data_IF_865103069724
#
_entry.id   IF_865103069724
#
_cell.length_a   1.000
_cell.length_b   1.000
_cell.length_c   1.000
_cell.angle_alpha   90.00
_cell.angle_beta   90.00
_cell.angle_gamma   90.00
#
_symmetry.space_group_name_H-M   'P 1'
#
loop_
_entity.id
_entity.type
_entity.pdbx_description
1 polymer ?
#
# COMPACT_ATOMS: atom_id res chain seq x y z
N UNK A 1 7.19 -26.39 -5.81
CA UNK A 1 7.65 -25.82 -4.31
C UNK A 1 7.25 -24.28 -4.71
N UNK A 2 6.25 -23.60 -3.78
CA UNK A 2 6.25 -22.32 -4.72
C UNK A 2 7.09 -21.47 -3.43
N UNK A 3 7.92 -20.46 -3.81
CA UNK A 3 8.63 -20.06 -2.92
C UNK A 3 7.89 -18.61 -2.35
N UNK A 4 8.39 -18.06 -1.66
CA UNK A 4 7.87 -16.96 -0.60
C UNK A 4 8.19 -15.76 -1.98
N UNK A 5 7.28 -15.10 -2.48
CA UNK A 5 7.89 -13.18 -3.32
C UNK A 5 8.46 -12.80 -2.80
N UNK A 6 9.47 -12.58 -3.59
CA UNK A 6 10.36 -11.20 -2.95
C UNK A 6 9.73 -9.92 -2.72
N UNK A 7 10.22 -9.55 -1.87
CA UNK A 7 10.25 -7.75 -2.00
C UNK A 7 10.08 -6.84 -3.58
N UNK A 8 11.03 -7.24 -3.99
CA UNK A 8 11.15 -6.64 -5.43
C UNK A 8 9.97 -7.29 -6.41
N UNK A 9 10.04 -8.72 -6.51
CA UNK A 9 8.06 -9.04 -7.10
C UNK A 9 6.92 -8.38 -6.75
N UNK A 10 7.10 -7.91 -5.18
CA UNK A 10 5.94 -7.44 -4.91
C UNK A 10 5.96 -6.33 -4.94
N UNK A 11 7.18 -5.32 -5.10
CA UNK A 11 6.86 -4.12 -5.81
C UNK A 11 6.95 -4.09 -7.27
N UNK A 12 6.97 -4.95 -7.98
CA UNK A 12 7.12 -4.65 -9.40
C UNK A 12 5.55 -5.05 -9.83
N UNK A 13 5.16 -5.70 -9.19
CA UNK A 13 3.57 -5.99 -9.57
C UNK A 13 2.68 -4.76 -9.06
N UNK A 14 3.00 -4.25 -7.96
CA UNK A 14 1.91 -2.94 -7.74
C UNK A 14 2.15 -1.95 -8.46
N UNK A 15 3.40 -1.48 -9.56
CA UNK A 15 4.03 -0.81 -10.29
C UNK A 15 3.57 -0.82 -11.53
N UNK A 16 3.44 -2.57 -11.82
CA UNK A 16 2.67 -2.80 -13.08
C UNK A 16 1.35 -2.59 -13.07
N UNK A 17 0.54 -2.65 -11.92
CA UNK A 17 -0.96 -2.27 -11.62
C UNK A 17 -1.11 -1.00 -11.58
N UNK A 18 0.12 -0.19 -11.04
CA UNK A 18 -0.13 1.22 -11.27
C UNK A 18 -0.21 2.06 -12.47
N UNK A 19 0.87 1.10 -13.53
CA UNK A 19 1.06 1.60 -14.44
C UNK A 19 -0.08 1.44 -15.63
N UNK A 20 -1.11 0.24 -15.55
CA UNK A 20 -2.37 0.15 -15.97
C UNK A 20 -3.34 0.89 -15.86
N UNK A 21 -3.51 1.53 -14.16
CA UNK A 21 -3.97 1.85 -13.63
C UNK A 21 -4.43 3.50 -14.03
N UNK A 22 -3.35 3.87 -14.54
CA UNK A 22 -2.73 5.45 -14.98
C UNK A 22 -3.11 5.40 -16.74
N UNK A 23 -3.51 4.54 -17.31
CA UNK A 23 -4.04 4.68 -18.41
C UNK A 23 -5.26 5.27 -18.40
N UNK A 24 -6.00 5.02 -17.35
CA UNK A 24 -7.57 5.65 -17.43
C UNK A 24 -7.31 6.79 -16.64
N UNK A 25 -6.34 6.83 -15.34
CA UNK A 25 -6.81 7.80 -14.16
C UNK A 25 -4.99 8.77 -14.46
N UNK A 26 -5.32 9.51 -15.64
CA UNK A 26 -3.26 9.87 -15.92
C UNK A 26 -3.03 10.89 -14.73
N UNK A 27 -1.88 11.03 -13.73
CA UNK A 27 -1.27 11.24 -13.31
C UNK A 27 -0.09 11.87 -13.79
N UNK A 28 0.18 12.96 -13.27
CA UNK A 28 1.72 13.71 -13.36
C UNK A 28 2.61 13.00 -13.00
N UNK A 29 3.61 13.60 -13.68
CA UNK A 29 4.65 12.71 -12.84
C UNK A 29 5.41 13.30 -11.44
N UNK A 30 4.75 14.35 -10.81
CA UNK A 30 5.23 14.45 -9.81
C UNK A 30 4.12 14.10 -8.79
N UNK A 31 2.72 13.65 -9.15
CA UNK A 31 1.79 13.21 -8.40
C UNK A 31 2.69 11.54 -8.11
N UNK A 32 2.35 10.95 -9.40
CA UNK A 32 3.11 9.07 -9.20
C UNK A 32 4.84 9.60 -8.33
N UNK A 33 5.52 10.42 -8.40
CA UNK A 33 6.75 10.16 -7.17
C UNK A 33 6.04 10.75 -5.94
N UNK A 34 5.00 11.78 -5.55
CA UNK A 34 4.33 11.81 -4.19
C UNK A 34 4.29 10.29 -3.84
N UNK A 35 2.95 9.59 -4.80
CA UNK A 35 2.75 8.23 -3.92
C UNK A 35 4.14 7.38 -3.95
N UNK A 36 5.03 7.50 -4.78
CA UNK A 36 6.01 6.81 -4.67
C UNK A 36 6.77 6.91 -3.27
N UNK A 37 6.95 8.32 -2.51
CA UNK A 37 7.28 8.89 -1.19
C UNK A 37 6.58 8.41 -0.74
N UNK A 38 5.20 8.07 -0.39
CA UNK A 38 4.30 7.29 0.18
C UNK A 38 3.40 8.57 0.75
N UNK A 39 3.42 9.37 0.00
CA UNK A 39 2.40 10.52 0.04
C UNK A 39 1.33 10.33 -1.03
N UNK A 40 -0.13 10.89 -0.46
CA UNK A 40 -0.76 11.19 -1.37
C UNK A 40 -1.01 12.24 -2.06
N UNK A 41 -0.83 12.51 -2.89
CA UNK A 41 -1.30 14.03 -4.11
C UNK A 41 -2.22 14.14 -3.45
N UNK A 42 -2.75 15.57 -3.32
CA UNK A 42 -3.89 16.35 -3.46
C UNK A 42 -4.68 16.15 -4.71
N UNK A 43 -6.10 15.74 -4.47
CA UNK A 43 -7.38 15.62 -5.69
C UNK A 43 -7.84 14.22 -5.71
N UNK A 44 -8.55 14.40 -6.77
CA UNK A 44 -9.23 12.95 -6.50
C UNK A 44 -8.73 11.66 -7.41
N UNK A 45 -7.78 12.02 -8.52
CA UNK A 45 -7.51 11.67 -9.79
C UNK A 45 -6.27 10.33 -8.63
N UNK A 46 -5.57 10.89 -7.67
CA UNK A 46 -4.46 9.83 -7.11
C UNK A 46 -5.05 9.15 -6.07
N UNK A 47 -6.42 9.28 -5.51
CA UNK A 47 -7.29 8.34 -4.92
C UNK A 47 -7.79 7.78 -5.62
N UNK A 48 -7.93 7.75 -6.69
CA UNK A 48 -8.81 6.72 -7.84
C UNK A 48 -7.90 5.94 -8.85
N UNK A 49 -6.59 6.31 -8.74
CA UNK A 49 -5.76 5.36 -8.73
C UNK A 49 -5.60 4.53 -7.69
N UNK A 50 -5.47 4.67 -6.60
CA UNK A 50 -4.79 3.79 -5.44
C UNK A 50 -6.48 2.99 -5.38
N UNK A 51 -7.38 3.11 -5.70
CA UNK A 51 -8.56 2.15 -5.72
C UNK A 51 -8.64 1.53 -6.80
N UNK A 52 -7.66 1.57 -7.97
CA UNK A 52 -7.91 0.82 -9.57
C UNK A 52 -7.21 -0.10 -8.98
N UNK A 53 -5.97 0.26 -8.25
CA UNK A 53 -4.74 -0.86 -8.09
C UNK A 53 -5.31 -1.66 -6.88
N UNK A 54 -5.86 -1.08 -5.59
CA UNK A 54 -6.34 -2.17 -4.72
C UNK A 54 -7.62 -3.24 -5.80
N UNK A 55 -8.46 -2.64 -6.35
CA UNK A 55 -9.03 -3.34 -6.93
C UNK A 55 -8.50 -4.92 -7.74
N UNK A 56 -7.27 -4.38 -8.67
CA UNK A 56 -6.48 -5.18 -9.40
C UNK A 56 -5.72 -6.01 -8.17
N UNK A 57 -5.44 -5.43 -7.10
CA UNK A 57 -4.76 -6.82 -5.89
C UNK A 57 -5.96 -7.30 -5.36
N UNK A 58 -7.36 -7.38 -5.71
CA UNK A 58 -8.34 -8.30 -4.62
C UNK A 58 -8.52 -7.44 -3.29
N UNK A 59 -8.29 -6.68 -2.93
CA UNK A 59 -8.67 -5.66 -1.74
C UNK A 59 -9.91 -4.75 -1.34
N UNK A 60 -10.48 -4.17 -2.80
CA UNK A 60 -11.59 -3.54 -2.80
C UNK A 60 -12.56 -4.66 -3.63
N UNK A 61 -13.66 -4.59 -2.63
CA UNK A 61 -15.06 -5.00 -3.73
C UNK A 61 -15.08 -4.20 -4.77
N UNK A 62 -16.64 -4.62 -5.61
CA UNK A 62 -17.46 -3.84 -6.20
C UNK A 62 -17.89 -2.54 -5.11
N UNK A 63 -17.99 -2.57 -4.10
CA UNK A 63 -18.84 -1.42 -3.59
C UNK A 63 -18.16 -0.64 -2.91
N UNK A 64 -16.41 -0.89 -3.35
CA UNK A 64 -15.44 0.22 -3.01
C UNK A 64 -15.00 -0.24 -1.32
N UNK A 65 -15.29 -1.18 -1.04
CA UNK A 65 -15.33 -1.57 0.61
C UNK A 65 -13.96 -2.17 0.32
N UNK A 66 -13.21 -2.31 1.72
CA UNK A 66 -11.93 -3.16 1.96
C UNK A 66 -12.57 -4.32 2.33
N UNK A 67 -11.76 -5.20 1.50
CA UNK A 67 -11.61 -6.88 1.57
C UNK A 67 -10.81 -7.58 2.73
N UNK A 68 -11.05 -7.66 4.01
CA UNK A 68 -10.47 -8.77 5.35
C UNK A 68 -9.64 -9.58 4.74
N UNK A 69 -10.40 -10.52 3.94
CA UNK A 69 -9.58 -12.05 3.14
C UNK A 69 -8.86 -11.90 2.61
N UNK A 70 -8.20 -10.20 1.67
CA UNK A 70 -7.36 -9.95 1.24
C UNK A 70 -6.28 -10.14 1.78
N UNK A 71 -6.21 -9.97 2.92
CA UNK A 71 -5.16 -10.06 3.89
C UNK A 71 -4.86 -11.45 4.25
N UNK A 72 -5.39 -12.57 4.24
CA UNK A 72 -4.95 -13.88 4.01
C UNK A 72 -4.31 -14.19 2.44
N UNK A 73 -4.69 -13.47 1.56
CA UNK A 73 -3.86 -14.05 0.51
C UNK A 73 -2.57 -13.23 0.49
N UNK A 74 -2.38 -12.00 1.01
CA UNK A 74 -0.85 -11.70 1.26
C UNK A 74 0.14 -12.41 1.55
N UNK A 75 -0.67 -13.04 3.60
CA UNK A 75 -0.27 -13.54 4.35
C UNK A 75 0.38 -15.16 3.51
N UNK A 76 -0.48 -15.59 2.87
CA UNK A 76 -0.01 -16.95 2.13
C UNK A 76 1.08 -17.35 0.71
N UNK A 77 0.49 -16.18 0.52
CA UNK A 77 1.49 -15.74 -1.19
C UNK A 77 2.96 -14.61 -0.80
N UNK A 78 3.12 -13.97 0.40
CA UNK A 78 4.06 -13.01 -0.04
C UNK A 78 5.15 -13.01 1.23
N UNK A 79 4.60 -13.51 2.09
CA UNK A 79 5.30 -13.72 3.64
C UNK A 79 4.92 -15.14 4.43
N UNK A 80 4.74 -16.08 3.25
CA UNK A 80 4.73 -17.61 4.05
C UNK A 80 5.47 -18.32 4.83
N UNK A 81 6.95 -17.62 4.47
CA UNK A 81 8.00 -18.15 5.64
C UNK A 81 8.37 -17.23 6.61
N UNK A 82 7.62 -16.03 6.73
CA UNK A 82 8.25 -15.28 7.42
C UNK A 82 7.38 -14.54 8.58
N UNK A 83 7.35 -15.84 9.61
CA UNK A 83 6.07 -15.86 10.52
C UNK A 83 6.11 -14.17 11.08
N UNK A 84 6.71 -13.55 11.79
CA UNK A 84 6.59 -12.14 12.34
C UNK A 84 6.37 -10.96 11.39
N UNK A 85 6.72 -11.52 10.51
CA UNK A 85 5.67 -10.00 9.11
C UNK A 85 4.23 -10.56 8.95
N UNK A 86 4.12 -11.68 9.20
CA UNK A 86 2.49 -12.14 8.69
C UNK A 86 1.72 -11.63 10.18
N UNK A 87 2.16 -11.75 11.26
CA UNK A 87 1.83 -11.17 12.23
C UNK A 87 1.30 -9.65 12.22
N UNK A 88 2.75 -9.12 11.91
CA UNK A 88 2.21 -7.74 11.80
C UNK A 88 1.99 -7.37 10.45
N UNK A 89 1.83 -8.22 8.98
CA UNK A 89 0.73 -7.99 8.08
C UNK A 89 -0.80 -8.08 8.64
N UNK A 90 -1.01 -8.65 9.50
CA UNK A 90 -2.27 -8.84 10.05
C UNK A 90 -2.63 -7.96 10.93
N UNK A 91 -2.23 -7.77 12.16
CA UNK A 91 -2.38 -6.99 13.08
C UNK A 91 -2.58 -5.31 12.00
N UNK A 92 -1.49 -4.97 11.15
CA UNK A 92 -1.78 -3.62 10.46
C UNK A 92 -2.99 -3.91 9.91
N UNK A 93 -3.59 -4.46 8.96
CA UNK A 93 -4.60 -4.80 7.96
C UNK A 93 -6.36 -4.69 8.76
N UNK A 94 -5.77 -5.89 10.14
CA UNK A 94 -7.00 -5.84 10.99
C UNK A 94 -7.47 -4.22 11.60
N UNK A 95 -6.20 -3.21 12.22
CA UNK A 95 -6.14 -1.55 12.70
C UNK A 95 -7.01 -0.92 11.43
N UNK A 96 -6.24 -0.99 10.06
CA UNK A 96 -6.79 -0.05 9.08
C UNK A 96 -8.61 -0.72 8.50
N UNK A 97 -8.89 -1.54 8.46
CA UNK A 97 -10.04 -2.34 8.32
C UNK A 97 -11.05 -1.30 8.16
N UNK A 98 -10.83 -0.44 9.70
CA UNK A 98 -12.07 0.45 10.17
C UNK A 98 -12.33 1.46 9.33
N UNK A 99 -11.55 1.65 8.00
CA UNK A 99 -12.15 2.88 6.99
C UNK A 99 -13.30 2.06 6.06
N UNK A 100 -13.76 1.24 6.61
CA UNK A 100 -15.16 0.85 6.01
C UNK A 100 -16.09 1.40 6.70
N UNK A 101 -16.05 1.71 7.93
CA UNK A 101 -16.79 2.46 8.64
C UNK A 101 -16.75 4.22 8.57
N UNK A 102 -15.69 4.52 7.97
CA UNK A 102 -15.44 6.01 7.38
C UNK A 102 -16.47 6.65 6.67
N UNK A 103 -17.14 7.64 6.60
CA UNK A 103 -18.02 8.30 5.64
C UNK A 103 -17.06 8.59 4.34
N UNK A 104 -17.56 8.33 3.35
CA UNK A 104 -16.81 8.43 1.63
C UNK A 104 -17.89 9.59 1.16
N UNK A 105 -17.26 10.16 0.84
CA UNK A 105 -18.07 11.01 -0.56
C UNK A 105 -18.16 10.86 -2.22
N UNK A 106 -17.49 9.49 -2.20
CA UNK A 106 -17.35 9.23 -3.88
C UNK A 106 -18.12 7.69 -3.53
N UNK A 107 -19.16 7.38 -3.41
CA UNK A 107 -19.98 6.11 -3.48
C UNK A 107 -19.66 4.60 -3.23
N UNK A 108 -19.68 4.29 -3.93
CA UNK A 108 -19.04 3.12 -4.66
C UNK A 108 -17.48 2.95 -5.30
N UNK A 109 -17.01 4.52 -5.89
CA UNK A 109 -15.89 4.44 -6.15
C UNK A 109 -14.95 3.84 -5.72
N UNK A 110 -14.81 4.02 -4.07
CA UNK A 110 -13.78 3.77 -3.71
C UNK A 110 -12.54 4.47 -3.53
N UNK A 111 -12.66 5.49 -3.92
CA UNK A 111 -11.73 6.33 -3.84
C UNK A 111 -11.18 7.02 -2.95
N UNK A 112 -11.86 7.32 -2.29
CA UNK A 112 -12.19 8.63 -0.75
C UNK A 112 -11.46 6.76 0.08
N UNK A 113 -11.71 5.72 0.20
CA UNK A 113 -12.04 4.30 1.27
C UNK A 113 -10.41 4.27 0.87
N UNK A 114 -9.68 4.26 -0.54
CA UNK A 114 -8.70 3.81 -0.41
C UNK A 114 -7.27 5.13 -0.13
N UNK A 115 -8.04 6.18 -0.22
CA UNK A 115 -7.21 7.11 0.24
C UNK A 115 -7.14 7.03 2.25
N UNK A 116 -7.97 6.51 2.80
CA UNK A 116 -7.76 6.04 4.18
C UNK A 116 -7.25 5.20 4.49
N UNK A 117 -7.51 4.36 3.66
CA UNK A 117 -6.69 3.22 3.80
C UNK A 117 -4.68 3.45 3.66
N UNK A 118 -4.72 3.76 2.56
CA UNK A 118 -3.15 4.39 2.52
C UNK A 118 -2.46 5.30 3.44
N UNK A 119 -3.19 5.90 4.15
CA UNK A 119 -3.17 6.93 4.68
C UNK A 119 -3.17 6.04 6.25
N UNK A 120 -3.98 5.21 6.79
CA UNK A 120 -3.69 4.23 8.19
C UNK A 120 -3.04 3.17 7.92
N UNK A 121 -2.29 2.74 6.65
CA UNK A 121 -1.09 1.98 5.93
C UNK A 121 -0.10 2.53 6.51
N UNK A 122 0.08 3.73 5.97
CA UNK A 122 1.51 4.63 5.65
C UNK A 122 2.03 5.04 7.27
N UNK A 123 1.07 5.52 7.92
CA UNK A 123 1.25 5.82 9.60
C UNK A 123 1.43 4.81 10.03
N UNK A 124 0.65 3.62 10.35
CA UNK A 124 0.69 2.26 11.11
C UNK A 124 2.09 1.35 11.26
N UNK A 125 2.52 1.26 9.34
CA UNK A 125 3.33 0.30 9.34
C UNK A 125 4.79 0.10 10.09
N UNK A 126 5.26 -0.52 10.54
CA UNK A 126 6.40 -0.99 11.40
C UNK A 126 7.58 0.23 10.81
N UNK A 127 7.73 1.42 10.83
CA UNK A 127 8.78 2.32 10.49
C UNK A 127 10.23 1.21 11.34
N UNK A 128 10.96 1.08 10.13
CA UNK A 128 12.18 -0.38 10.24
C UNK A 128 12.81 0.78 11.38
N UNK A 129 13.54 0.23 12.41
CA UNK A 129 14.24 0.62 13.72
C UNK A 129 14.97 2.10 12.91
N UNK A 130 14.83 2.97 12.72
CA UNK A 130 15.79 4.22 13.23
C UNK A 130 16.33 4.64 14.13
N UNK A 131 17.92 3.96 14.07
CA UNK A 131 18.41 4.79 15.46
C UNK A 131 18.63 5.77 15.11
N UNK A 132 17.42 6.97 15.91
CA UNK A 132 18.37 8.34 16.25
C UNK A 132 19.22 8.05 17.24
N UNK A 133 20.70 8.42 16.67
CA UNK A 133 21.24 9.03 17.49
C UNK A 133 22.59 9.78 16.66
N UNK A 134 22.65 10.84 16.48
CA UNK A 134 24.25 11.63 16.57
C UNK A 134 25.26 10.99 15.36
N UNK A 135 25.42 12.08 14.34
CA UNK A 135 27.20 12.15 13.70
C UNK A 135 26.75 12.50 12.00
N UNK A 136 27.53 13.22 12.10
CA UNK A 136 27.48 13.89 10.40
C UNK A 136 28.80 12.74 10.01
N UNK A 137 28.09 12.01 8.64
CA UNK A 137 28.86 11.41 7.91
C UNK A 137 28.06 9.82 7.22
N UNK A 138 28.29 10.00 6.09
CA UNK A 138 27.87 8.89 5.06
C UNK A 138 26.17 8.56 4.78
N UNK A 139 25.78 9.00 4.07
CA UNK A 139 24.75 8.36 3.47
C UNK A 139 24.76 7.35 2.89
N UNK A 140 24.49 5.82 3.77
CA UNK A 140 23.96 5.10 2.83
C UNK A 140 23.21 4.24 2.73
N UNK A 141 22.13 4.96 1.68
CA UNK A 141 20.70 4.52 1.46
C UNK A 141 20.30 3.57 1.57
N UNK A 142 20.33 2.69 2.98
CA UNK A 142 19.50 1.20 3.05
C UNK A 142 18.00 1.42 3.09
N UNK A 143 17.52 0.81 2.09
CA UNK A 143 16.04 1.13 1.60
C UNK A 143 15.37 0.87 2.61
N UNK A 144 14.03 1.61 2.68
CA UNK A 144 13.02 1.54 3.02
C UNK A 144 11.76 0.67 3.96
N UNK A 145 11.35 0.42 5.12
CA UNK A 145 10.74 -0.94 5.74
C UNK A 145 9.77 -1.32 4.72
N UNK A 146 9.70 -2.59 4.91
CA UNK A 146 8.95 -3.89 4.88
C UNK A 146 7.89 -3.66 4.31
N UNK A 147 6.70 -2.80 4.43
CA UNK A 147 6.07 -2.51 3.94
C UNK A 147 5.75 -1.25 3.33
N UNK A 148 6.59 -0.63 2.80
CA UNK A 148 7.09 0.27 1.82
C UNK A 148 6.18 -0.32 0.40
N UNK A 149 6.22 -1.62 0.14
CA UNK A 149 5.67 -2.45 -1.34
C UNK A 149 4.22 -2.36 -1.16
N UNK A 150 3.72 -2.16 -0.25
CA UNK A 150 2.23 -2.50 -0.20
C UNK A 150 1.38 -0.89 -0.80
N UNK A 151 2.74 0.37 -0.57
CA UNK A 151 2.18 1.77 -0.60
C UNK A 151 3.31 2.45 -2.08
N UNK A 152 3.43 1.41 -2.57
CA UNK A 152 4.45 1.79 -3.67
C UNK A 152 3.62 1.94 -4.84
N UNK A 153 3.17 2.93 -5.32
CA UNK A 153 3.41 3.76 -7.49
C UNK A 153 4.39 3.69 -7.63
#
# INVERSE_FOLDING_TARGET
MINATTEAQIRARFIEMGIQCNQEIPLTVDEMRTLHEHKLPPGESPKCLLACVYRKANWLDDQGMFVSDSVRAIIETDYKDEPEKQNNVKQLFEQCSKVNEEKVSDGTKGCDRSALLFECLTQNAPKGRTVSQGGPGLLLLKGPPIFSHIVYF
#
